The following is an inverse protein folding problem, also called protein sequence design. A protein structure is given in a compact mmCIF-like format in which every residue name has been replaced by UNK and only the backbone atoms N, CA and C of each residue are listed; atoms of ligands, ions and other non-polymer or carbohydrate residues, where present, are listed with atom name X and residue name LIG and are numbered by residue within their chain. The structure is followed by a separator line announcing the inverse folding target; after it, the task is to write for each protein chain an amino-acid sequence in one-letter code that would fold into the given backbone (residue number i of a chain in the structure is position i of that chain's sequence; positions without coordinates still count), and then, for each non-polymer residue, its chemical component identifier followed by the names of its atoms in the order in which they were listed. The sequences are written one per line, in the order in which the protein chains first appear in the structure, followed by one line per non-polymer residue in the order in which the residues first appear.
data_IF_778081744017
#
_entry.id   IF_778081744017
#
_cell.length_a   1.000
_cell.length_b   1.000
_cell.length_c   1.000
_cell.angle_alpha   90.00
_cell.angle_beta   90.00
_cell.angle_gamma   90.00
#
_symmetry.space_group_name_H-M   'P 1'
#
loop_
_entity.id
_entity.type
_entity.pdbx_description
1 polymer ?
#
# COMPACT_ATOMS: atom_id res chain seq x y z
N UNK A 1 -26.34 24.93 -33.61
CA UNK A 1 -24.90 25.06 -32.83
C UNK A 1 -24.43 25.28 -31.82
N UNK A 2 -23.37 23.67 -32.00
CA UNK A 2 -23.18 23.43 -30.35
C UNK A 2 -21.79 23.95 -30.21
N UNK A 3 -21.83 24.94 -29.15
CA UNK A 3 -20.33 25.70 -29.09
C UNK A 3 -19.62 24.94 -28.38
N UNK A 4 -18.55 25.00 -28.87
CA UNK A 4 -17.22 23.67 -28.34
C UNK A 4 -16.71 24.60 -26.88
N UNK A 5 -17.48 23.50 -25.97
CA UNK A 5 -16.73 23.82 -24.44
C UNK A 5 -15.41 24.61 -24.85
N UNK A 6 -14.85 25.29 -24.42
CA UNK A 6 -13.50 25.52 -24.27
C UNK A 6 -12.79 24.57 -23.32
N UNK A 7 -11.59 23.79 -23.83
CA UNK A 7 -11.18 22.74 -23.29
C UNK A 7 -10.66 23.46 -22.15
N UNK A 8 -11.33 23.23 -20.71
CA UNK A 8 -10.44 23.76 -19.63
C UNK A 8 -9.09 22.92 -18.93
N UNK A 9 -8.40 22.91 -19.27
CA UNK A 9 -7.00 22.25 -18.92
C UNK A 9 -6.81 21.80 -16.96
N UNK A 10 -7.41 22.49 -16.49
CA UNK A 10 -7.19 22.58 -14.96
C UNK A 10 -8.90 22.88 -14.54
N UNK A 11 -9.69 22.29 -13.80
CA UNK A 11 -11.10 22.30 -13.42
C UNK A 11 -11.19 23.71 -12.37
N UNK A 12 -11.98 24.02 -12.59
CA UNK A 12 -12.56 25.25 -11.77
C UNK A 12 -12.90 24.68 -10.47
N UNK A 13 -13.11 23.09 -10.35
CA UNK A 13 -14.49 23.05 -9.23
C UNK A 13 -13.67 23.03 -8.16
N UNK A 14 -13.81 23.55 -7.45
CA UNK A 14 -13.05 23.83 -5.50
C UNK A 14 -13.38 22.52 -5.38
N UNK A 15 -14.70 22.18 -5.29
CA UNK A 15 -15.06 21.07 -4.37
C UNK A 15 -14.06 19.93 -4.69
N UNK A 16 -13.45 19.91 -5.93
CA UNK A 16 -12.52 18.68 -6.70
C UNK A 16 -11.19 18.71 -5.62
N UNK A 17 -10.61 19.82 -5.78
CA UNK A 17 -9.41 20.08 -4.71
C UNK A 17 -8.90 20.06 -3.25
N UNK A 18 -10.81 20.51 -2.92
CA UNK A 18 -10.91 19.96 -1.36
C UNK A 18 -11.65 18.96 -0.98
N UNK A 19 -11.91 17.84 -1.97
CA UNK A 19 -12.21 16.88 -1.46
C UNK A 19 -10.89 15.66 -2.31
N UNK A 20 -10.08 15.92 -3.00
CA UNK A 20 -8.77 15.68 -3.09
C UNK A 20 -7.98 15.61 -1.56
N UNK A 21 -7.18 17.01 -0.99
CA UNK A 21 -7.01 17.33 0.06
C UNK A 21 -7.72 16.88 1.42
N UNK A 22 -9.00 16.26 1.41
CA UNK A 22 -9.96 15.85 2.29
C UNK A 22 -9.57 14.24 2.45
N UNK A 23 -8.98 13.77 1.64
CA UNK A 23 -8.67 12.34 1.64
C UNK A 23 -7.29 12.02 1.45
N UNK A 24 -6.75 12.67 0.57
CA UNK A 24 -5.24 12.76 0.34
C UNK A 24 -4.45 12.88 2.04
N UNK A 25 -4.97 13.73 2.67
CA UNK A 25 -4.37 14.22 3.91
C UNK A 25 -4.54 13.38 4.91
N UNK A 26 -5.45 12.29 4.86
CA UNK A 26 -6.26 11.37 6.37
C UNK A 26 -5.41 9.80 5.56
N UNK A 27 -5.34 9.65 4.57
CA UNK A 27 -5.20 8.33 4.01
C UNK A 27 -3.43 8.17 4.10
N UNK A 28 -2.82 9.41 3.51
CA UNK A 28 -1.11 9.69 3.91
C UNK A 28 -0.76 9.48 5.20
N UNK A 29 -1.59 10.39 6.31
CA UNK A 29 -1.18 10.67 7.67
C UNK A 29 -1.12 8.83 8.08
N UNK A 30 -2.48 7.92 7.44
CA UNK A 30 -2.56 6.86 8.25
C UNK A 30 -1.32 5.98 7.61
N UNK A 31 -1.09 6.06 6.43
CA UNK A 31 0.33 5.40 6.16
C UNK A 31 1.46 5.53 7.09
N UNK A 32 1.36 7.07 7.13
CA UNK A 32 2.61 7.14 7.66
C UNK A 32 2.71 7.02 9.41
N UNK A 33 1.15 6.63 10.22
CA UNK A 33 1.01 6.32 11.31
C UNK A 33 1.21 4.76 10.74
N UNK A 34 1.06 3.90 10.32
CA UNK A 34 1.23 2.76 10.16
C UNK A 34 2.73 2.29 10.32
N UNK A 35 3.38 2.96 9.32
CA UNK A 35 5.41 3.07 9.04
C UNK A 35 5.36 2.89 10.10
N UNK A 36 5.07 4.60 10.86
CA UNK A 36 5.57 4.44 12.21
C UNK A 36 5.58 3.57 13.38
N UNK A 37 4.33 2.47 13.70
CA UNK A 37 4.23 1.43 14.11
C UNK A 37 5.39 0.37 13.91
N UNK A 38 5.52 0.22 12.87
CA UNK A 38 6.52 -1.09 12.49
C UNK A 38 8.18 -0.71 12.84
N UNK A 39 8.32 0.69 12.80
CA UNK A 39 9.59 0.82 12.91
C UNK A 39 9.64 1.23 14.68
N UNK A 40 8.73 1.70 15.16
CA UNK A 40 8.97 1.72 16.96
C UNK A 40 9.25 0.41 17.21
N UNK A 41 8.10 -0.63 16.46
CA UNK A 41 8.45 -2.35 17.14
C UNK A 41 9.81 -2.46 16.91
N UNK A 42 10.39 -2.62 15.64
CA UNK A 42 11.74 -2.41 15.39
C UNK A 42 12.48 -1.97 16.33
N UNK A 43 12.47 -0.91 17.00
CA UNK A 43 13.53 -0.08 17.31
C UNK A 43 13.45 -1.14 18.95
N UNK A 44 12.11 -1.01 19.34
CA UNK A 44 11.83 -1.42 20.47
C UNK A 44 12.44 -2.95 20.73
N UNK A 45 12.52 -3.56 20.08
CA UNK A 45 13.22 -4.68 19.65
C UNK A 45 14.31 -5.12 19.92
N UNK A 46 14.84 -4.29 19.07
CA UNK A 46 16.13 -4.24 19.16
C UNK A 46 17.21 -3.87 20.34
N UNK A 47 16.59 -4.14 21.28
CA UNK A 47 17.15 -3.82 22.12
C UNK A 47 16.84 -5.38 23.54
N UNK A 48 16.83 -6.28 22.47
CA UNK A 48 16.35 -7.64 22.75
C UNK A 48 17.39 -8.55 22.17
N UNK A 49 18.24 -7.73 21.31
CA UNK A 49 19.47 -8.98 21.19
C UNK A 49 18.77 -9.31 19.23
N UNK A 50 20.34 -9.26 18.78
CA UNK A 50 20.14 -9.92 17.14
C UNK A 50 19.21 -10.91 16.77
N UNK A 51 19.16 -11.73 17.73
CA UNK A 51 18.19 -13.30 17.68
C UNK A 51 16.59 -12.85 17.54
N UNK A 52 16.62 -11.75 18.90
CA UNK A 52 15.28 -11.63 18.37
C UNK A 52 14.78 -10.36 17.29
N UNK A 53 15.58 -9.64 17.26
CA UNK A 53 15.58 -8.50 15.95
C UNK A 53 15.11 -9.47 14.98
N UNK A 54 16.11 -10.56 14.23
CA UNK A 54 16.08 -11.29 13.75
C UNK A 54 14.67 -12.24 13.26
N UNK A 55 14.08 -12.53 14.37
CA UNK A 55 13.20 -13.50 14.66
C UNK A 55 11.81 -12.53 14.28
N UNK A 56 11.65 -11.95 14.81
CA UNK A 56 10.64 -10.82 14.73
C UNK A 56 10.65 -9.94 13.62
N UNK A 57 11.95 -10.07 12.94
CA UNK A 57 11.56 -9.62 11.54
C UNK A 57 11.33 -10.34 10.36
N UNK A 58 11.35 -11.72 10.59
CA UNK A 58 11.28 -13.04 9.86
C UNK A 58 9.37 -13.18 10.21
N UNK A 59 9.32 -12.94 11.35
CA UNK A 59 7.50 -13.29 11.38
C UNK A 59 6.94 -12.20 10.86
N UNK A 60 7.54 -10.69 10.95
CA UNK A 60 6.63 -9.75 10.01
C UNK A 60 6.68 -10.18 8.65
N UNK A 61 7.93 -10.94 8.06
CA UNK A 61 7.70 -11.01 6.72
C UNK A 61 6.10 -11.57 6.42
N UNK A 62 6.02 -12.75 7.02
CA UNK A 62 4.49 -13.52 6.86
C UNK A 62 3.63 -12.26 7.45
N UNK A 63 3.82 -11.71 7.82
CA UNK A 63 2.50 -11.27 7.92
C UNK A 63 2.42 -9.93 6.93
N UNK A 64 3.41 -9.34 6.09
CA UNK A 64 3.83 -8.37 5.33
C UNK A 64 2.83 -8.85 3.60
N UNK A 65 3.22 -10.60 4.18
CA UNK A 65 2.42 -11.46 2.68
C UNK A 65 0.85 -11.16 3.04
N UNK A 66 0.02 -11.58 4.15
CA UNK A 66 -1.14 -11.49 4.12
C UNK A 66 -1.37 -9.78 3.91
N UNK A 67 -0.66 -8.76 4.51
CA UNK A 67 -1.07 -7.65 4.05
C UNK A 67 -1.00 -7.03 2.65
N UNK A 68 -0.18 -8.07 1.97
CA UNK A 68 -0.19 -7.91 0.35
C UNK A 68 -1.35 -8.63 -0.06
N UNK A 69 -1.88 -9.64 -0.18
CA UNK A 69 -3.02 -10.29 -0.08
C UNK A 69 -4.51 -9.31 -0.36
N UNK A 70 -4.79 -9.11 1.13
CA UNK A 70 -5.44 -8.00 1.87
C UNK A 70 -5.16 -6.55 0.50
N UNK A 71 -4.15 -5.99 0.60
CA UNK A 71 -4.48 -4.87 -0.57
C UNK A 71 -5.04 -5.18 -1.59
N UNK A 72 -5.31 -6.21 -2.08
CA UNK A 72 -5.68 -6.51 -2.76
C UNK A 72 -7.27 -6.40 -2.77
N UNK A 73 -7.66 -7.31 -2.25
CA UNK A 73 -9.51 -7.19 -1.59
C UNK A 73 -9.74 -5.80 -1.35
N UNK A 74 -9.14 -5.08 -0.46
CA UNK A 74 -8.56 -3.48 0.20
C UNK A 74 -9.40 -2.81 -1.20
N UNK A 75 -8.28 -2.67 -2.72
CA UNK A 75 -8.42 -1.75 -3.21
C UNK A 75 -9.81 -2.22 -4.26
N UNK A 76 -9.67 -3.67 -4.33
CA UNK A 76 -11.50 -3.90 -5.06
C UNK A 76 -12.36 -3.43 -4.82
N UNK A 77 -12.56 -3.36 -3.13
CA UNK A 77 -13.56 -3.28 -2.12
C UNK A 77 -13.49 -1.53 -2.72
N UNK A 78 -12.44 -0.81 -2.06
CA UNK A 78 -12.46 0.93 -2.53
C UNK A 78 -13.00 1.20 -3.92
N UNK A 79 -12.97 0.54 -5.02
CA UNK A 79 -13.08 0.37 -6.58
C UNK A 79 -14.80 0.69 -6.77
N UNK A 80 -15.21 -0.40 -6.29
CA UNK A 80 -16.44 -0.96 -6.28
C UNK A 80 -17.23 -0.01 -5.73
N UNK A 81 -17.18 -0.09 -4.28
CA UNK A 81 -17.85 0.75 -3.58
C UNK A 81 -17.91 2.26 -3.51
N UNK A 82 -17.13 3.00 -4.09
CA UNK A 82 -16.78 3.94 -4.67
C UNK A 82 -17.91 4.82 -5.62
N UNK A 83 -17.64 3.70 -6.99
CA UNK A 83 -18.69 3.96 -8.08
C UNK A 83 -20.35 3.85 -7.07
N UNK A 84 -20.14 2.82 -6.78
CA UNK A 84 -21.99 2.60 -5.98
C UNK A 84 -22.44 3.45 -5.52
N UNK A 85 -21.13 4.35 -4.48
CA UNK A 85 -21.38 5.72 -3.91
C UNK A 85 -21.75 6.66 -4.43
N UNK A 86 -21.20 6.72 -5.95
CA UNK A 86 -21.28 7.78 -7.26
C UNK A 86 -22.72 7.53 -7.55
N UNK A 87 -23.26 6.42 -7.21
CA UNK A 87 -24.95 6.43 -7.71
C UNK A 87 -25.56 6.24 -6.09
N UNK A 88 -24.59 6.89 -5.22
CA UNK A 88 -25.74 6.43 -4.02
C UNK A 88 -26.48 5.24 -3.73
N UNK A 89 -26.30 3.77 -4.02
CA UNK A 89 -26.92 2.62 -3.64
C UNK A 89 -25.90 2.08 -2.76
N UNK A 90 -26.41 2.39 -1.50
CA UNK A 90 -26.22 2.08 -0.53
C UNK A 90 -26.27 0.32 -0.18
N UNK A 91 -27.23 -0.20 -1.06
CA UNK A 91 -27.50 -1.61 -0.53
C UNK A 91 -26.31 -2.12 -1.55
N UNK A 92 -25.88 -2.34 -2.53
CA UNK A 92 -24.89 -2.87 -3.71
C UNK A 92 -23.43 -1.95 -2.53
N UNK A 93 -23.21 -0.93 -2.21
CA UNK A 93 -21.89 -0.49 -1.45
C UNK A 93 -22.09 -2.32 -0.15
N UNK A 94 -22.90 -2.60 0.58
CA UNK A 94 -23.06 -3.46 1.65
C UNK A 94 -23.01 -4.83 1.41
N UNK A 95 -23.43 -5.49 0.38
CA UNK A 95 -22.96 -6.35 -0.56
C UNK A 95 -21.90 -6.51 -0.90
N UNK A 96 -20.82 -5.25 -1.50
CA UNK A 96 -19.40 -5.59 -1.48
C UNK A 96 -18.90 -5.74 -0.33
N UNK A 97 -19.00 -4.51 0.70
CA UNK A 97 -18.52 -4.90 1.66
C UNK A 97 -18.42 -6.36 2.75
N UNK A 98 -19.72 -6.56 2.38
CA UNK A 98 -19.61 -8.19 2.99
C UNK A 98 -19.40 -9.20 2.20
N UNK A 99 -18.84 -9.14 0.77
CA UNK A 99 -17.87 -10.37 -0.19
C UNK A 99 -16.53 -10.14 0.28
N UNK A 100 -16.15 -8.85 0.16
CA UNK A 100 -14.85 -7.75 0.97
C UNK A 100 -14.49 -9.29 1.99
N UNK A 101 -15.65 -9.10 2.70
CA UNK A 101 -15.27 -9.61 4.73
C UNK A 101 -14.92 -10.88 4.29
N UNK A 102 -16.10 -11.58 3.52
CA UNK A 102 -15.72 -12.78 3.43
C UNK A 102 -14.52 -13.87 2.50
N UNK A 103 -14.31 -12.82 1.44
CA UNK A 103 -12.99 -12.83 1.12
C UNK A 103 -11.48 -13.17 1.64
N UNK A 104 -11.95 -11.50 2.81
CA UNK A 104 -10.61 -10.81 3.60
C UNK A 104 -10.23 -12.38 4.51
N UNK A 105 -11.75 -12.59 5.62
CA UNK A 105 -11.98 -13.44 6.44
C UNK A 105 -11.06 -14.81 6.01
N UNK A 106 -11.55 -14.87 4.66
CA UNK A 106 -11.07 -16.41 4.05
C UNK A 106 -9.65 -16.82 4.18
N UNK A 107 -8.98 -15.26 3.44
CA UNK A 107 -7.45 -15.07 3.32
C UNK A 107 -6.98 -15.05 4.50
N UNK A 108 -7.04 -14.21 5.52
CA UNK A 108 -6.86 -14.33 6.99
C UNK A 108 -6.50 -15.38 7.61
N UNK A 109 -8.06 -16.05 7.71
CA UNK A 109 -7.81 -17.43 8.15
C UNK A 109 -7.00 -18.85 7.56
N UNK A 110 -6.78 -18.35 6.44
CA UNK A 110 -5.98 -19.73 5.81
C UNK A 110 -4.48 -19.34 6.17
N UNK A 111 -4.10 -17.75 6.50
CA UNK A 111 -2.66 -17.13 6.60
C UNK A 111 -3.04 -17.77 8.32
N UNK A 112 -3.31 -17.58 8.71
CA UNK A 112 -3.45 -17.72 10.30
C UNK A 112 -3.02 -19.22 10.66
N UNK A 113 -3.73 -19.83 10.12
CA UNK A 113 -4.04 -21.47 10.64
C UNK A 113 -2.24 -21.46 9.93
N UNK A 114 -2.02 -21.44 9.01
CA UNK A 114 -0.69 -21.90 7.99
C UNK A 114 0.16 -21.41 8.61
N UNK A 115 0.10 -19.85 9.80
CA UNK A 115 0.89 -19.48 10.89
C UNK A 115 1.17 -20.24 12.20
N UNK A 116 -0.01 -21.04 12.40
CA UNK A 116 -0.12 -21.74 13.97
C UNK A 116 -0.02 -23.08 13.57
N UNK A 117 -0.04 -23.86 12.70
CA UNK A 117 0.02 -24.89 12.41
C UNK A 117 1.14 -25.18 11.85
N UNK A 118 2.40 -24.87 10.89
CA UNK A 118 3.84 -24.70 10.28
C UNK A 118 4.00 -23.58 10.90
N UNK A 119 4.52 -22.67 12.51
CA UNK A 119 5.36 -21.59 12.30
C UNK A 119 7.26 -22.03 12.31
N UNK A 120 7.44 -22.71 12.70
CA UNK A 120 9.08 -23.36 12.80
C UNK A 120 9.47 -23.19 10.91
N UNK A 121 8.55 -23.95 10.27
CA UNK A 121 8.75 -24.13 8.73
C UNK A 121 8.32 -23.08 7.95
N UNK A 122 7.32 -22.01 8.33
CA UNK A 122 7.43 -21.01 7.56
C UNK A 122 8.86 -20.17 7.90
N UNK A 123 9.30 -19.99 9.20
CA UNK A 123 10.87 -19.06 9.73
C UNK A 123 11.69 -19.67 8.93
N UNK A 124 11.94 -21.40 9.06
CA UNK A 124 13.17 -22.32 8.09
C UNK A 124 13.05 -21.70 6.70
N UNK A 125 11.80 -21.41 5.96
CA UNK A 125 12.27 -21.45 4.47
C UNK A 125 12.45 -19.79 4.41
N UNK A 126 12.67 -18.84 5.52
CA UNK A 126 13.08 -17.61 5.25
C UNK A 126 14.90 -17.65 6.05
N UNK A 127 15.04 -18.30 6.97
CA UNK A 127 16.47 -18.42 7.41
C UNK A 127 16.79 -19.97 7.76
N UNK A 128 17.77 -20.09 7.36
CA UNK A 128 18.26 -21.56 8.12
C UNK A 128 19.09 -21.59 9.85
N UNK A 129 18.99 -20.21 10.51
CA UNK A 129 19.42 -19.79 11.26
C UNK A 129 18.87 -20.26 12.63
N UNK A 130 19.04 -21.70 13.31
CA UNK A 130 18.11 -22.23 14.59
C UNK A 130 17.61 -21.13 15.53
N UNK A 131 18.13 -20.49 16.34
CA UNK A 131 18.27 -19.43 17.20
C UNK A 131 16.83 -18.61 16.84
N UNK A 132 17.07 -17.97 15.83
CA UNK A 132 16.20 -16.79 14.54
C UNK A 132 15.15 -17.58 14.65
N UNK A 133 15.12 -18.86 13.99
CA UNK A 133 13.82 -19.94 14.21
C UNK A 133 13.10 -20.20 15.27
N UNK A 134 13.46 -19.86 16.11
CA UNK A 134 13.21 -20.34 17.81
C UNK A 134 12.50 -19.21 18.33
N UNK A 135 13.09 -18.03 18.22
CA UNK A 135 12.39 -16.33 17.90
C UNK A 135 11.32 -16.17 17.86
N UNK A 136 11.45 -16.37 16.17
CA UNK A 136 10.91 -16.11 15.34
C UNK A 136 9.30 -17.46 15.36
N UNK A 137 9.20 -17.84 16.00
CA UNK A 137 8.42 -19.13 15.69
C UNK A 137 7.58 -18.96 17.28
N UNK A 138 8.11 -18.30 18.26
CA UNK A 138 7.49 -17.72 19.40
C UNK A 138 6.50 -16.56 19.00
N UNK A 139 6.97 -15.59 18.08
CA UNK A 139 6.56 -14.03 18.06
C UNK A 139 5.01 -14.73 16.73
N UNK A 140 5.76 -15.39 15.59
CA UNK A 140 4.78 -15.68 14.69
C UNK A 140 3.44 -16.50 15.56
N UNK A 141 3.19 -17.03 16.24
CA UNK A 141 2.61 -18.10 16.94
C UNK A 141 1.59 -17.22 17.61
N UNK A 142 2.12 -16.28 18.41
CA UNK A 142 1.54 -15.10 19.37
C UNK A 142 0.37 -14.28 18.04
N UNK A 143 1.33 -13.95 17.10
CA UNK A 143 0.72 -12.50 16.34
C UNK A 143 0.05 -13.04 15.30
N UNK A 144 0.13 -14.46 14.72
CA UNK A 144 -0.84 -14.79 13.95
C UNK A 144 -2.48 -14.86 14.53
N UNK A 145 -3.13 -14.55 15.38
CA UNK A 145 -3.72 -14.01 15.97
C UNK A 145 -4.73 -13.16 15.94
N UNK A 146 -3.59 -12.53 15.29
CA UNK A 146 -4.16 -10.61 14.80
C UNK A 146 -4.48 -10.87 13.65
N UNK A 147 -4.26 -11.67 12.68
CA UNK A 147 -4.58 -11.64 11.05
C UNK A 147 -5.87 -11.55 10.56
N UNK A 148 -6.58 -12.02 11.92
CA UNK A 148 -7.95 -11.98 11.49
C UNK A 148 -8.70 -10.51 11.94
N UNK A 149 -8.17 -9.92 13.13
CA UNK A 149 -8.77 -8.50 13.27
C UNK A 149 -8.05 -7.76 12.55
N UNK A 150 -6.79 -7.61 12.02
CA UNK A 150 -6.24 -7.21 10.88
C UNK A 150 -7.11 -7.14 9.74
N UNK A 151 -7.87 -8.03 8.87
CA UNK A 151 -8.42 -8.01 7.97
C UNK A 151 -9.94 -7.52 7.75
N UNK A 152 -10.52 -7.83 9.11
CA UNK A 152 -11.79 -6.88 9.41
C UNK A 152 -11.80 -5.18 9.48
N UNK A 153 -10.98 -5.04 10.59
CA UNK A 153 -10.14 -3.50 10.65
C UNK A 153 -9.95 -2.83 9.02
N UNK A 154 -8.90 -3.51 8.50
CA UNK A 154 -8.67 -2.89 6.79
C UNK A 154 -10.08 -2.87 5.94
N UNK A 155 -10.93 -3.85 5.88
CA UNK A 155 -12.17 -3.61 4.98
C UNK A 155 -12.91 -3.10 5.53
N UNK A 156 -13.51 -2.99 6.80
CA UNK A 156 -14.36 -1.48 7.02
C UNK A 156 -13.25 -0.09 6.74
N UNK A 157 -12.12 0.05 6.95
CA UNK A 157 -11.02 1.35 6.78
C UNK A 157 -11.60 1.53 5.57
N UNK A 158 -11.14 0.33 4.48
CA UNK A 158 -11.61 0.73 3.01
C UNK A 158 -12.94 0.88 2.49
N UNK A 159 -13.90 0.65 3.17
CA UNK A 159 -15.37 0.93 3.31
C UNK A 159 -15.59 2.35 3.23
N UNK A 160 -14.91 2.57 4.73
CA UNK A 160 -15.33 4.14 4.90
C UNK A 160 -14.79 4.97 4.06
N UNK A 161 -13.42 4.81 3.70
CA UNK A 161 -12.71 5.61 2.76
C UNK A 161 -13.68 5.83 1.20
N UNK A 162 -14.57 5.14 0.87
CA UNK A 162 -14.75 4.80 -0.35
C UNK A 162 -15.88 5.44 -0.84
N UNK A 163 -17.04 5.84 0.99
CA UNK A 163 -17.81 6.92 0.80
C UNK A 163 -17.45 8.00 1.72
N UNK A 164 -16.09 8.67 0.98
CA UNK A 164 -15.31 9.53 1.36
C UNK A 164 -15.57 10.13 2.84
N UNK A 165 -14.81 9.23 3.72
CA UNK A 165 -14.75 9.07 5.29
C UNK A 165 -13.29 9.01 5.45
N UNK A 166 -12.41 9.12 5.40
CA UNK A 166 -10.49 9.11 5.28
C UNK A 166 -10.56 9.34 6.57
N UNK A 167 -10.68 10.18 7.35
CA UNK A 167 -10.32 10.59 8.84
C UNK A 167 -10.41 9.47 9.58
N UNK A 168 -11.36 8.43 9.79
CA UNK A 168 -11.62 7.33 10.26
C UNK A 168 -10.41 6.52 10.36
N UNK A 169 -10.27 5.94 9.46
CA UNK A 169 -8.71 4.92 9.07
C UNK A 169 -8.02 5.94 10.15
N UNK A 170 -7.24 7.40 9.35
CA UNK A 170 -6.41 7.76 10.50
C UNK A 170 -6.86 7.62 11.62
N UNK A 171 -7.55 7.55 12.38
CA UNK A 171 -7.85 8.11 14.02
C UNK A 171 -8.02 6.46 14.48
N UNK A 172 -8.37 5.63 13.35
CA UNK A 172 -7.97 4.10 14.47
C UNK A 172 -6.66 4.01 14.23
N UNK A 173 -6.20 3.97 13.26
CA UNK A 173 -4.71 3.51 13.16
C UNK A 173 -3.77 4.66 14.11
N UNK A 174 -3.90 5.83 14.41
CA UNK A 174 -3.51 6.59 15.50
C UNK A 174 -3.55 5.92 17.33
N UNK A 175 -5.00 5.59 17.38
CA UNK A 175 -4.85 4.76 17.77
C UNK A 175 -4.25 3.79 18.68
N UNK A 176 -4.56 3.17 17.31
CA UNK A 176 -3.87 1.62 17.39
C UNK A 176 -2.21 1.90 17.88
N UNK A 177 -1.78 2.84 16.92
CA UNK A 177 -0.01 3.30 17.40
C UNK A 177 -0.07 3.09 18.94
N UNK A 178 -0.62 4.36 19.64
CA UNK A 178 -0.39 4.78 20.55
C UNK A 178 -0.77 3.93 22.17
N UNK A 179 -1.26 2.71 21.74
CA UNK A 179 -1.54 1.63 22.23
C UNK A 179 -0.60 0.71 22.34
N UNK A 180 -0.26 0.30 20.84
CA UNK A 180 0.65 -0.97 19.86
C UNK A 180 2.33 0.02 21.21
N UNK A 181 2.58 1.15 21.04
CA UNK A 181 4.53 1.86 21.58
C UNK A 181 4.06 1.50 23.52
N UNK A 182 2.49 1.75 23.98
CA UNK A 182 2.11 2.13 25.09
C UNK A 182 2.90 0.60 25.91
N UNK A 183 2.02 -0.24 25.04
CA UNK A 183 2.00 -1.67 25.37
C UNK A 183 3.57 -2.23 25.27
N UNK A 184 4.12 -2.25 24.05
CA UNK A 184 5.04 -2.40 23.56
C UNK A 184 6.26 -2.31 24.95
N UNK A 185 5.96 -0.92 25.59
CA UNK A 185 7.14 0.08 26.71
C UNK A 185 6.75 -1.02 27.81
N UNK A 186 6.14 -1.44 28.33
CA UNK A 186 5.07 -1.72 29.21
C UNK A 186 5.82 -3.40 29.14
N UNK A 187 5.17 -4.03 27.89
CA UNK A 187 5.52 -5.99 28.12
C UNK A 187 6.78 -6.23 27.72
N UNK A 188 7.85 -5.40 26.81
CA UNK A 188 9.00 -5.97 26.63
C UNK A 188 9.86 -5.69 27.83
N UNK A 189 9.60 -4.55 28.26
CA UNK A 189 10.55 -4.19 29.22
C UNK A 189 10.27 -4.42 30.44
N UNK A 190 9.28 -4.76 31.22
CA UNK A 190 8.42 -4.86 32.44
C UNK A 190 8.11 -3.97 33.08
N UNK A 191 7.20 -2.76 33.13
CA UNK A 191 7.27 -2.07 33.41
C UNK A 191 5.57 -1.61 34.47
N UNK A 192 4.93 -1.55 35.31
CA UNK A 192 3.84 -1.34 36.02
C UNK A 192 4.29 -2.30 36.96
N UNK A 193 5.25 -3.08 37.05
CA UNK A 193 4.77 -4.51 37.98
C UNK A 193 4.51 -5.99 36.90
N UNK A 194 4.29 -5.94 35.64
CA UNK A 194 4.87 -6.79 34.72
C UNK A 194 5.90 -7.31 34.37
N UNK A 195 6.37 -8.52 34.52
CA UNK A 195 7.48 -8.89 34.43
C UNK A 195 8.06 -8.34 32.92
N UNK A 196 9.24 -8.66 32.61
CA UNK A 196 9.75 -8.29 31.13
C UNK A 196 9.22 -9.40 30.25
N UNK A 197 8.66 -9.45 29.25
CA UNK A 197 8.24 -10.30 28.32
C UNK A 197 9.02 -10.79 27.44
N UNK A 198 10.36 -9.27 26.77
CA UNK A 198 10.63 -9.73 25.79
C UNK A 198 9.80 -9.77 24.43
N UNK A 199 10.31 -10.68 23.51
CA UNK A 199 9.44 -11.23 22.23
C UNK A 199 8.18 -11.28 22.24
N UNK A 200 7.88 -12.05 23.30
CA UNK A 200 6.49 -12.58 23.98
C UNK A 200 5.69 -10.64 24.05
N UNK A 201 6.33 -10.18 24.91
CA UNK A 201 5.32 -9.10 24.77
C UNK A 201 5.22 -7.89 23.79
N UNK A 202 6.47 -7.86 22.70
CA UNK A 202 6.07 -7.54 21.57
C UNK A 202 4.86 -8.01 20.81
N UNK A 203 4.71 -9.39 20.67
CA UNK A 203 3.82 -9.98 20.05
C UNK A 203 2.32 -10.05 20.64
N UNK A 204 2.52 -9.85 22.15
CA UNK A 204 1.32 -9.68 22.79
C UNK A 204 0.66 -8.15 22.67
N UNK A 205 1.39 -7.28 22.76
CA UNK A 205 1.04 -6.19 22.29
C UNK A 205 0.85 -5.85 21.08
N UNK A 206 1.33 -5.80 19.97
CA UNK A 206 0.62 -6.08 18.72
C UNK A 206 -0.18 -6.73 18.53
N UNK A 207 -0.62 -8.40 18.94
CA UNK A 207 -2.23 -8.86 19.29
C UNK A 207 -3.14 -8.04 19.50
N UNK A 208 -2.69 -7.27 20.74
CA UNK A 208 -4.16 -6.26 21.55
C UNK A 208 -4.16 -5.37 20.34
N UNK A 209 -3.06 -4.39 20.41
CA UNK A 209 -3.17 -3.52 19.84
C UNK A 209 -4.27 -3.69 18.24
N UNK A 210 -4.30 -4.64 17.82
CA UNK A 210 -4.89 -5.06 16.38
C UNK A 210 -6.34 -5.13 16.69
N UNK A 211 -6.46 -5.89 17.99
CA UNK A 211 -8.09 -6.19 18.09
C UNK A 211 -8.61 -4.49 18.87
N UNK A 212 -7.86 -3.85 19.22
CA UNK A 212 -8.06 -2.37 19.39
C UNK A 212 -8.82 -1.84 18.29
N UNK A 213 -7.77 -1.64 17.31
CA UNK A 213 -7.91 -1.14 15.92
C UNK A 213 -9.43 -2.28 15.28
N UNK A 214 -9.75 -2.96 15.55
CA UNK A 214 -10.65 -3.36 14.99
C UNK A 214 -11.89 -3.42 15.59
N UNK A 215 -11.32 -2.99 17.15
CA UNK A 215 -13.21 -2.71 17.97
C UNK A 215 -13.24 -1.27 17.33
N UNK A 216 -12.35 -0.37 17.52
CA UNK A 216 -12.58 0.97 17.48
C UNK A 216 -13.18 0.94 15.91
N UNK A 217 -12.47 0.28 15.02
CA UNK A 217 -13.48 -0.29 13.52
C UNK A 217 -14.70 -0.46 13.41
N UNK A 218 -15.02 -1.60 14.20
CA UNK A 218 -17.19 -2.21 14.67
C UNK A 218 -17.54 -0.59 14.98
N UNK A 219 -16.79 -0.15 16.25
CA UNK A 219 -17.73 0.41 17.10
C UNK A 219 -18.05 1.86 16.03
N UNK A 220 -17.13 2.30 15.77
CA UNK A 220 -17.16 3.74 14.48
C UNK A 220 -18.32 3.24 13.22
N UNK A 221 -18.14 2.22 12.95
CA UNK A 221 -19.45 1.61 11.59
C UNK A 221 -20.49 1.34 12.55
N UNK A 222 -20.77 1.11 13.33
CA UNK A 222 -21.97 0.50 14.05
C UNK A 222 -22.66 1.92 14.61
N UNK A 223 -21.94 2.66 15.69
CA UNK A 223 -22.61 3.65 16.31
C UNK A 223 -22.15 5.06 15.71
N UNK A 224 -21.59 5.09 15.21
CA UNK A 224 -20.67 6.81 14.87
C UNK A 224 -21.40 6.86 13.29
N UNK A 225 -21.07 6.10 12.49
CA UNK A 225 -21.55 6.63 11.02
C UNK A 225 -22.70 6.25 10.48
N UNK A 226 -22.80 7.41 10.15
CA UNK A 226 -23.63 7.61 9.61
C UNK A 226 -24.42 7.79 8.42
N UNK A 227 -23.44 6.88 7.49
CA UNK A 227 -23.78 7.28 6.25
C UNK A 227 -23.73 5.65 5.48
N UNK A 228 -23.11 4.92 5.89
CA UNK A 228 -23.48 3.63 5.55
C UNK A 228 -24.31 2.71 6.51
N UNK A 229 -24.33 3.04 8.44
CA UNK A 229 -24.80 2.29 9.16
C UNK A 229 -24.65 1.14 8.56
N UNK A 230 -23.81 0.59 8.75
CA UNK A 230 -23.20 -0.90 8.88
C UNK A 230 -24.11 -1.82 10.22
N UNK A 231 -24.68 -2.82 9.70
CA UNK A 231 -25.17 -3.54 10.91
C UNK A 231 -24.35 -5.08 10.85
N UNK A 232 -24.15 -5.73 11.47
CA UNK A 232 -23.42 -7.00 11.29
C UNK A 232 -24.18 -7.75 10.85
N UNK A 233 -25.80 -7.73 10.87
CA UNK A 233 -26.04 -8.40 10.17
C UNK A 233 -25.90 -8.64 8.40
N UNK A 234 -25.30 -7.01 7.69
CA UNK A 234 -24.87 -6.75 6.76
C UNK A 234 -23.80 -7.78 6.28
N UNK A 235 -22.92 -7.94 7.27
CA UNK A 235 -21.19 -8.60 6.39
C UNK A 235 -22.19 -10.47 6.36
N UNK A 236 -23.15 -11.25 7.03
CA UNK A 236 -23.61 -12.06 6.74
C UNK A 236 -24.72 -12.47 5.58
N UNK A 237 -25.29 -11.22 5.20
CA UNK A 237 -26.43 -11.18 4.30
C UNK A 237 -25.98 -11.85 3.03
N UNK A 238 -27.44 -11.97 2.32
CA UNK A 238 -27.35 -12.50 0.63
C UNK A 238 -26.67 -11.59 -0.21
N UNK A 239 -25.39 -12.07 -1.35
CA UNK A 239 -24.88 -11.52 -1.60
C UNK A 239 -25.57 -11.90 -3.09
N UNK A 240 -25.92 -10.49 -4.22
CA UNK A 240 -26.11 -10.74 -5.46
C UNK A 240 -25.15 -11.34 -6.11
N UNK A 241 -25.17 -12.52 -7.32
CA UNK A 241 -24.09 -13.08 -7.77
C UNK A 241 -23.84 -13.06 -9.01
N UNK A 242 -24.34 -11.45 -9.52
CA UNK A 242 -23.66 -10.59 -10.82
C UNK A 242 -22.49 -10.16 -9.76
N UNK A 243 -22.92 -9.18 -8.60
CA UNK A 243 -21.73 -8.24 -7.91
C UNK A 243 -20.83 -9.37 -7.40
N UNK A 244 -21.02 -10.20 -7.23
CA UNK A 244 -19.86 -11.49 -6.97
C UNK A 244 -19.05 -11.76 -8.26
N UNK A 245 -19.63 -11.65 -8.93
CA UNK A 245 -19.11 -11.96 -10.37
C UNK A 245 -18.25 -10.89 -10.78
N UNK A 246 -18.74 -9.95 -10.65
CA UNK A 246 -17.87 -8.18 -10.86
C UNK A 246 -17.12 -8.29 -10.05
N UNK A 247 -17.09 -8.60 -8.74
CA UNK A 247 -15.99 -8.38 -7.64
C UNK A 247 -14.82 -9.22 -7.65
N UNK A 248 -14.89 -10.44 -8.26
CA UNK A 248 -14.08 -11.29 -8.61
C UNK A 248 -13.77 -10.97 -10.41
N UNK A 249 -14.22 -10.69 -11.04
CA UNK A 249 -13.68 -10.02 -12.40
C UNK A 249 -12.72 -8.86 -12.60
N UNK A 250 -13.17 -7.90 -11.56
CA UNK A 250 -12.40 -6.79 -11.76
C UNK A 250 -11.19 -6.54 -9.90
N UNK A 251 -11.63 -7.60 -9.09
CA UNK A 251 -10.43 -8.37 -8.11
C UNK A 251 -9.32 -8.97 -8.41
N UNK A 252 -9.93 -9.92 -9.47
CA UNK A 252 -8.68 -10.91 -9.38
C UNK A 252 -7.18 -10.15 -10.12
N UNK A 253 -7.56 -9.55 -11.42
CA UNK A 253 -6.38 -8.69 -11.98
C UNK A 253 -5.75 -7.60 -10.76
N UNK A 254 -5.88 -7.20 -9.97
CA UNK A 254 -5.91 -6.01 -8.60
C UNK A 254 -4.93 -7.25 -7.87
N UNK A 255 -5.45 -8.00 -7.24
CA UNK A 255 -4.77 -9.19 -6.77
C UNK A 255 -3.34 -9.72 -6.87
N UNK A 256 -3.37 -10.43 -8.47
CA UNK A 256 -2.27 -10.47 -9.39
C UNK A 256 -1.63 -9.53 -9.77
N UNK A 257 -1.56 -8.06 -9.34
CA UNK A 257 -1.11 -7.13 -10.08
C UNK A 257 0.06 -7.11 -8.38
N UNK A 258 -0.81 -7.33 -7.31
CA UNK A 258 0.23 -6.98 -6.28
C UNK A 258 0.84 -8.05 -6.25
N UNK A 259 0.42 -9.48 -6.50
CA UNK A 259 1.42 -10.26 -6.61
C UNK A 259 3.04 -10.14 -7.56
N UNK A 260 2.69 -9.83 -8.82
CA UNK A 260 3.54 -9.18 -9.62
C UNK A 260 4.58 -8.20 -9.13
N UNK A 261 3.52 -6.79 -8.27
CA UNK A 261 5.03 -6.19 -7.48
C UNK A 261 5.59 -7.27 -6.40
N UNK A 262 5.28 -7.99 -5.84
CA UNK A 262 6.04 -8.78 -5.13
C UNK A 262 7.18 -9.38 -5.21
N UNK A 263 7.16 -10.17 -6.88
CA UNK A 263 7.74 -10.77 -7.17
C UNK A 263 8.94 -9.66 -8.00
N UNK A 264 8.26 -8.80 -7.96
CA UNK A 264 9.18 -7.90 -8.64
C UNK A 264 10.61 -7.56 -7.62
N UNK A 265 9.61 -6.87 -6.65
CA UNK A 265 10.53 -6.37 -5.07
C UNK A 265 11.53 -7.34 -4.71
N UNK A 266 11.63 -8.74 -4.75
CA UNK A 266 11.94 -9.67 -4.28
C UNK A 266 13.20 -10.18 -5.45
N UNK A 267 12.95 -10.35 -6.71
CA UNK A 267 13.89 -10.39 -8.12
C UNK A 267 14.86 -9.06 -7.98
N UNK A 268 14.51 -8.12 -7.54
CA UNK A 268 15.27 -6.87 -7.44
C UNK A 268 16.08 -6.50 -6.43
N UNK A 269 15.50 -7.19 -5.23
CA UNK A 269 16.63 -7.18 -4.02
C UNK A 269 17.73 -8.97 -4.43
N UNK A 270 17.50 -9.22 -5.00
CA UNK A 270 18.11 -10.50 -5.23
C UNK A 270 19.10 -10.27 -6.30
N UNK A 271 19.03 -9.34 -7.51
CA UNK A 271 20.01 -8.69 -8.52
C UNK A 271 20.94 -7.60 -7.36
N UNK A 272 20.45 -7.11 -6.54
CA UNK A 272 20.98 -6.01 -5.87
C UNK A 272 21.98 -6.71 -5.17
N UNK A 273 21.49 -8.20 -4.43
CA UNK A 273 22.14 -8.96 -3.35
C UNK A 273 23.65 -9.46 -3.95
N UNK A 274 23.96 -9.49 -5.12
CA UNK A 274 24.74 -9.91 -5.77
C UNK A 274 25.81 -9.05 -6.18
N UNK A 275 25.77 -7.63 -5.89
CA UNK A 275 26.48 -6.69 -5.89
C UNK A 275 27.32 -6.67 -4.42
N UNK A 276 28.59 -5.95 -4.45
CA UNK A 276 29.65 -5.16 -3.19
C UNK A 276 28.45 -4.63 -1.86
N UNK A 277 28.73 -4.95 -0.73
CA UNK A 277 28.25 -4.55 0.67
C UNK A 277 28.13 -3.31 0.35
N UNK A 278 28.94 -2.41 -0.41
CA UNK A 278 28.61 -1.04 0.13
C UNK A 278 27.54 -0.77 -1.16
N UNK A 279 27.15 -1.03 -2.20
CA UNK A 279 25.88 -1.06 -3.18
C UNK A 279 24.74 -1.61 -2.23
N UNK A 280 24.35 -2.98 -1.49
CA UNK A 280 23.66 -3.15 -0.79
C UNK A 280 22.98 -2.48 0.33
N UNK A 281 23.90 -1.33 0.76
CA UNK A 281 23.83 -0.36 1.82
C UNK A 281 23.41 0.77 0.94
N UNK A 282 23.63 1.73 0.30
CA UNK A 282 23.01 2.22 -0.86
C UNK A 282 21.95 2.08 -1.28
N UNK A 283 21.97 0.84 -2.09
CA UNK A 283 20.13 0.47 -2.19
C UNK A 283 19.61 0.86 -0.87
N UNK A 284 19.22 -0.20 0.05
CA UNK A 284 18.99 0.31 1.33
C UNK A 284 18.91 1.74 1.65
N UNK A 285 19.51 2.73 1.45
CA UNK A 285 19.60 4.08 1.92
C UNK A 285 18.08 4.90 0.61
N UNK A 286 18.46 4.25 -0.68
CA UNK A 286 17.39 4.45 -1.47
C UNK A 286 16.11 4.14 -1.34
N UNK A 287 16.61 3.01 -0.63
CA UNK A 287 14.76 2.52 -0.30
C UNK A 287 14.41 3.01 0.89
N UNK A 288 14.58 3.50 1.95
CA UNK A 288 14.22 4.22 3.01
C UNK A 288 13.59 5.91 2.45
N UNK A 289 14.33 6.37 1.28
CA UNK A 289 13.50 7.62 0.79
C UNK A 289 12.20 7.16 0.11
N UNK A 290 12.79 6.26 -0.47
CA UNK A 290 12.12 5.68 -1.51
C UNK A 290 10.04 5.89 -1.08
N UNK A 291 10.16 4.85 0.28
CA UNK A 291 9.54 4.26 1.49
C UNK A 291 8.55 5.75 2.12
N UNK A 292 9.46 6.75 2.51
CA UNK A 292 8.80 7.85 3.28
C UNK A 292 8.20 9.06 1.76
N UNK A 293 9.11 9.17 0.95
CA UNK A 293 7.78 9.68 -0.18
C UNK A 293 6.43 9.19 -0.89
N UNK A 294 6.99 8.20 -1.16
CA UNK A 294 5.91 6.96 -1.75
C UNK A 294 4.45 6.37 -0.72
N UNK A 295 4.72 6.95 0.20
CA UNK A 295 3.44 7.08 1.27
C UNK A 295 2.73 8.20 0.76
N UNK A 296 3.28 9.14 0.44
CA UNK A 296 2.28 10.64 -0.01
C UNK A 296 1.85 10.27 -0.90
N UNK A 297 2.71 9.72 -2.43
CA UNK A 297 1.86 9.59 -3.76
C UNK A 297 0.87 8.47 -3.43
N UNK A 298 1.01 7.50 -2.56
CA UNK A 298 0.32 6.53 -2.35
C UNK A 298 -1.11 6.99 -1.87
N UNK A 299 -1.14 7.91 -0.68
CA UNK A 299 -2.27 8.61 -0.20
C UNK A 299 -2.69 9.39 -1.23
N UNK A 300 -2.41 10.22 -2.10
CA UNK A 300 -2.62 11.10 -3.14
C UNK A 300 -3.55 10.11 -4.38
N UNK A 301 -2.79 9.33 -4.73
CA UNK A 301 -3.50 8.35 -6.02
C UNK A 301 -4.59 7.70 -5.23
N UNK A 302 -4.90 7.27 -3.70
CA UNK A 302 -5.77 6.27 -3.03
C UNK A 302 -7.21 7.73 -3.25
N UNK A 303 -6.81 8.88 -3.19
CA UNK A 303 -7.85 10.02 -3.19
C UNK A 303 -8.22 10.11 -4.49
N UNK A 304 -7.51 10.41 -5.45
CA UNK A 304 -7.80 10.23 -6.79
C UNK A 304 -8.95 8.98 -7.29
N UNK A 305 -8.95 7.78 -6.87
CA UNK A 305 -9.24 6.55 -6.71
C UNK A 305 -10.75 6.68 -6.78
N UNK A 306 -11.28 7.23 -5.19
CA UNK A 306 -12.12 7.60 -4.69
C UNK A 306 -13.34 8.93 -5.60
N UNK A 307 -12.59 10.03 -5.86
CA UNK A 307 -12.81 10.89 -6.81
C UNK A 307 -13.08 10.40 -8.31
N UNK A 308 -12.84 9.52 -8.75
CA UNK A 308 -13.08 8.91 -9.69
C UNK A 308 -14.11 7.70 -10.25
N UNK A 309 -13.76 6.75 -9.00
CA UNK A 309 -14.92 6.16 -8.99
C UNK A 309 -16.18 6.80 -8.32
N UNK A 310 -16.57 7.47 -7.28
CA UNK A 310 -17.54 8.58 -7.69
C UNK A 310 -18.36 8.99 -8.97
N UNK A 311 -16.77 9.57 -9.54
CA UNK A 311 -17.78 10.47 -10.67
C UNK A 311 -18.07 9.44 -11.72
N UNK A 312 -17.32 8.36 -11.83
CA UNK A 312 -17.57 7.20 -12.94
C UNK A 312 -18.90 6.99 -12.62
N UNK A 313 -19.23 6.34 -11.47
CA UNK A 313 -20.52 5.78 -10.98
C UNK A 313 -21.57 6.87 -11.10
N UNK A 314 -21.59 8.13 -10.68
CA UNK A 314 -22.66 9.15 -11.04
C UNK A 314 -23.22 9.06 -12.61
N UNK A 315 -22.46 8.73 -13.58
CA UNK A 315 -22.59 8.94 -14.77
C UNK A 315 -22.24 10.23 -15.64
N UNK A 316 -21.52 11.05 -14.59
CA UNK A 316 -21.14 12.28 -15.45
C UNK A 316 -19.29 12.09 -15.89
N UNK A 317 -19.57 11.52 -17.21
CA UNK A 317 -18.90 11.73 -18.40
C UNK A 317 -17.50 12.72 -18.81
N UNK A 318 -18.39 13.84 -18.94
CA UNK A 318 -17.67 14.84 -19.08
C UNK A 318 -16.62 15.00 -18.09
N UNK A 319 -17.34 15.53 -16.67
CA UNK A 319 -16.17 15.91 -15.43
C UNK A 319 -15.64 14.83 -14.85
N UNK A 320 -15.47 13.40 -15.47
CA UNK A 320 -14.65 12.86 -15.52
C UNK A 320 -12.94 13.25 -16.02
N UNK A 321 -13.26 13.01 -17.41
CA UNK A 321 -13.02 13.45 -18.40
C UNK A 321 -12.24 14.80 -17.82
N UNK A 322 -12.95 16.11 -17.52
CA UNK A 322 -12.52 17.44 -16.60
C UNK A 322 -11.39 16.69 -15.64
N UNK A 323 -11.61 16.04 -14.73
CA UNK A 323 -11.28 15.40 -13.45
C UNK A 323 -9.72 14.60 -14.00
N UNK A 324 -9.66 13.91 -15.17
CA UNK A 324 -8.54 13.42 -15.22
C UNK A 324 -7.47 14.18 -16.04
N UNK A 325 -7.78 14.99 -16.91
CA UNK A 325 -7.18 16.13 -17.35
C UNK A 325 -6.86 16.92 -15.75
N UNK A 326 -6.96 17.26 -15.35
CA UNK A 326 -6.49 18.25 -14.01
C UNK A 326 -5.52 17.25 -13.13
N UNK A 327 -6.12 16.37 -12.99
CA UNK A 327 -5.19 15.04 -12.16
C UNK A 327 -4.03 15.27 -12.89
N UNK A 328 -3.71 14.86 -14.05
CA UNK A 328 -2.65 14.48 -15.01
C UNK A 328 -1.38 15.90 -14.66
N UNK A 329 -2.11 17.35 -14.51
CA UNK A 329 -0.93 18.31 -14.61
C UNK A 329 -0.56 18.79 -13.41
N UNK A 330 -1.93 18.26 -12.42
CA UNK A 330 -1.55 18.11 -10.69
C UNK A 330 -0.20 17.71 -10.74
N UNK A 331 -0.32 16.21 -11.05
CA UNK A 331 0.80 15.57 -10.81
C UNK A 331 1.76 15.38 -11.44
N UNK A 332 1.90 15.74 -12.57
CA UNK A 332 3.64 16.22 -13.15
C UNK A 332 3.98 17.88 -11.95
N UNK A 333 3.34 18.19 -11.53
CA UNK A 333 3.59 19.46 -10.74
C UNK A 333 4.13 18.88 -9.44
N UNK A 334 3.37 17.48 -8.68
CA UNK A 334 3.87 17.36 -7.32
C UNK A 334 5.15 16.30 -7.95
N UNK A 335 5.34 15.39 -8.93
CA UNK A 335 6.65 14.74 -9.07
C UNK A 335 7.59 15.86 -9.19
N UNK A 336 7.38 16.94 -10.38
CA UNK A 336 9.19 18.07 -10.15
C UNK A 336 9.09 18.23 -8.94
N UNK A 337 8.02 18.97 -7.80
CA UNK A 337 8.38 19.11 -6.71
C UNK A 337 9.10 18.11 -5.68
N UNK A 338 8.82 16.81 -5.64
CA UNK A 338 9.51 15.52 -5.33
C UNK A 338 10.54 15.48 -5.97
N UNK A 339 10.91 15.31 -7.16
CA UNK A 339 11.97 15.41 -7.64
C UNK A 339 13.58 16.04 -7.10
N UNK A 340 13.14 17.72 -7.21
CA UNK A 340 13.40 18.57 -6.68
C UNK A 340 13.48 18.71 -5.36
N UNK A 341 12.67 18.23 -4.28
CA UNK A 341 12.49 18.14 -2.89
C UNK A 341 14.23 16.96 -2.25
N UNK A 342 14.11 15.68 -3.32
CA UNK A 342 15.10 14.74 -3.49
C UNK A 342 16.57 14.79 -3.63
N UNK A 343 16.72 15.67 -5.07
CA UNK A 343 17.59 15.99 -5.42
C UNK A 343 18.44 17.58 -4.32
N UNK A 344 17.66 17.92 -3.85
CA UNK A 344 18.20 19.30 -2.81
C UNK A 344 18.48 18.54 -1.33
N UNK A 345 17.96 17.52 -0.85
CA UNK A 345 18.03 16.91 0.47
C UNK A 345 19.11 16.06 0.27
N UNK A 346 19.39 15.02 -0.59
CA UNK A 346 20.20 14.06 -0.94
C UNK A 346 21.30 14.30 -0.25
N UNK A 347 22.54 15.13 -0.38
CA UNK A 347 23.90 15.24 0.65
C UNK A 347 23.21 15.02 2.13
N UNK A 348 22.50 16.06 2.26
CA UNK A 348 21.70 15.50 3.94
C UNK A 348 21.41 14.54 4.57
N UNK A 349 20.71 13.79 3.25
CA UNK A 349 20.07 12.60 3.88
C UNK A 349 21.08 11.47 4.07
N UNK A 350 21.72 11.12 3.42
CA UNK A 350 22.95 10.64 3.14
C UNK A 350 23.80 10.57 4.46
N UNK A 351 23.97 12.01 5.10
CA UNK A 351 24.89 11.97 6.63
C UNK A 351 24.11 11.25 7.75
N UNK A 352 23.30 11.09 7.28
CA UNK A 352 22.55 10.40 8.83
C UNK A 352 22.63 8.95 8.66
N UNK A 353 23.30 8.85 7.87
CA UNK A 353 23.78 7.15 7.84
C UNK A 353 25.27 6.95 8.17
N UNK A 354 25.60 6.06 9.04
CA UNK A 354 27.04 5.60 9.31
C UNK A 354 27.66 4.62 8.70
N UNK A 355 27.72 5.26 7.10
CA UNK A 355 28.64 3.94 6.30
C UNK A 355 29.70 4.97 5.74
N UNK A 356 30.12 3.98 5.09
CA UNK A 356 31.53 3.89 3.76
C UNK A 356 31.51 4.98 2.96
N UNK A 357 32.82 5.72 2.53
CA UNK A 357 32.56 6.90 2.47
C UNK A 357 32.23 6.22 0.60
N UNK A 358 32.29 4.89 0.52
CA UNK A 358 32.09 4.21 -1.27
C UNK A 358 30.49 3.88 -1.28
N UNK A 359 29.73 3.56 -0.11
CA UNK A 359 28.52 3.11 0.15
C UNK A 359 27.67 4.95 0.04
N UNK A 360 28.52 5.72 0.90
CA UNK A 360 27.76 7.36 0.58
C UNK A 360 27.39 7.51 -0.97
N UNK A 361 29.06 7.23 -1.72
CA UNK A 361 28.64 7.74 -3.43
C UNK A 361 27.92 6.84 -3.98
N UNK A 362 27.89 5.95 -3.92
CA UNK A 362 26.84 4.51 -4.19
C UNK A 362 25.38 5.38 -4.24
N UNK A 363 25.47 5.61 -3.02
CA UNK A 363 23.78 5.87 -2.27
C UNK A 363 23.77 7.25 -2.48
N UNK A 364 24.72 8.39 -2.97
CA UNK A 364 24.01 10.12 -3.83
C UNK A 364 23.86 9.51 -5.34
N UNK A 365 24.37 8.43 -5.92
CA UNK A 365 23.88 8.09 -7.69
C UNK A 365 22.43 7.66 -7.04
N UNK A 366 22.42 6.66 -6.57
CA UNK A 366 21.02 5.76 -6.21
C UNK A 366 19.86 6.97 -5.64
N UNK A 367 20.61 7.89 -5.09
CA UNK A 367 18.85 8.59 -5.01
C UNK A 367 18.76 10.38 -6.44
N UNK A 368 20.25 9.89 -7.04
CA UNK A 368 19.91 10.68 -8.24
C UNK A 368 19.04 10.09 -9.22
N UNK A 369 18.73 8.81 -8.94
CA UNK A 369 18.11 7.92 -10.27
C UNK A 369 16.72 7.94 -9.79
N UNK A 370 16.52 7.34 -8.26
CA UNK A 370 15.39 7.58 -6.99
C UNK A 370 14.55 9.01 -8.08
N UNK A 371 15.26 9.94 -7.45
CA UNK A 371 14.51 11.55 -7.61
C UNK A 371 13.80 11.08 -9.38
N UNK A 372 14.29 11.15 -10.20
CA UNK A 372 13.82 10.88 -11.69
C UNK A 372 13.16 9.68 -11.99
N UNK A 373 13.19 8.64 -10.95
CA UNK A 373 12.20 7.78 -11.23
C UNK A 373 10.87 7.96 -10.27
N UNK A 374 10.83 8.97 -9.15
CA UNK A 374 10.00 9.68 -8.60
C UNK A 374 8.73 10.90 -9.28
N UNK A 375 9.64 11.39 -10.18
CA UNK A 375 9.31 12.07 -10.98
C UNK A 375 7.80 10.96 -12.21
N UNK A 376 8.12 10.12 -12.53
CA UNK A 376 7.87 9.27 -13.41
C UNK A 376 6.58 8.76 -12.33
N UNK A 377 6.70 8.07 -10.93
CA UNK A 377 5.79 7.51 -9.94
C UNK A 377 5.07 8.50 -9.86
N UNK A 378 5.08 9.92 -9.73
CA UNK A 378 4.02 10.64 -9.26
C UNK A 378 3.09 10.97 -10.29
N UNK A 379 3.56 10.68 -11.55
CA UNK A 379 2.69 10.86 -12.48
C UNK A 379 1.60 9.80 -12.75
N UNK A 380 2.37 8.55 -13.66
CA UNK A 380 2.24 7.14 -13.37
C UNK A 380 0.88 6.18 -12.21
N UNK A 381 1.42 6.81 -11.10
CA UNK A 381 0.27 5.57 -10.19
C UNK A 381 -0.77 6.43 -10.16
N UNK A 382 -0.76 7.95 -9.77
CA UNK A 382 -2.51 8.23 -9.90
C UNK A 382 -2.83 7.89 -11.21
N UNK A 383 -2.26 8.37 -12.18
CA UNK A 383 -2.98 8.03 -13.49
C UNK A 383 -3.67 6.90 -13.68
N UNK A 384 -2.68 5.36 -13.59
CA UNK A 384 -2.82 4.24 -13.95
C UNK A 384 -3.83 3.93 -12.77
N UNK A 385 -3.05 3.99 -11.14
CA UNK A 385 -4.07 3.20 -10.24
C UNK A 385 -5.47 3.77 -9.46
N UNK A 386 -5.35 5.01 -9.70
CA UNK A 386 -5.94 6.35 -9.72
C UNK A 386 -6.97 6.92 -10.35
N UNK A 387 -6.82 6.70 -12.06
CA UNK A 387 -7.95 7.41 -12.75
C UNK A 387 -8.59 5.69 -13.46
N UNK A 388 -7.11 5.02 -14.09
CA UNK A 388 -7.81 3.97 -15.29
C UNK A 388 -8.46 2.65 -14.37
N UNK A 389 -7.48 2.41 -13.06
CA UNK A 389 -7.78 1.19 -12.54
C UNK A 389 -9.29 1.54 -11.68
N UNK A 390 -9.48 2.88 -10.83
CA UNK A 390 -10.20 3.08 -10.44
C UNK A 390 -12.18 3.49 -11.48
N UNK A 391 -11.71 3.58 -12.56
CA UNK A 391 -12.49 4.13 -13.87
C UNK A 391 -12.73 2.10 -14.24
N UNK A 392 -12.43 1.21 -14.17
CA UNK A 392 -12.69 -0.19 -13.76
C UNK A 392 -12.27 -0.76 -15.35
N UNK A 393 -11.05 -0.76 -15.58
CA UNK A 393 -10.20 -1.14 -16.27
C UNK A 393 -8.87 -1.72 -15.65
N UNK A 394 -9.26 -2.19 -14.71
CA UNK A 394 -8.42 -3.23 -13.67
C UNK A 394 -7.36 -4.15 -14.62
N UNK A 395 -7.84 -4.83 -15.47
CA UNK A 395 -7.25 -5.82 -16.46
C UNK A 395 -5.83 -5.43 -17.17
N UNK A 396 -6.62 -4.14 -17.80
CA UNK A 396 -5.15 -2.91 -18.15
C UNK A 396 -4.19 -2.66 -17.97
N UNK A 397 -4.30 -2.23 -16.58
CA UNK A 397 -3.16 -2.08 -15.59
C UNK A 397 -1.85 -3.43 -14.74
N UNK A 398 -3.23 -4.56 -14.63
CA UNK A 398 -2.49 -5.60 -14.42
C UNK A 398 -1.34 -6.26 -15.59
N UNK A 399 -2.15 -6.38 -16.85
CA UNK A 399 -1.22 -6.82 -18.10
C UNK A 399 -0.11 -5.34 -18.26
N UNK A 400 -0.01 -4.10 -17.77
CA UNK A 400 0.99 -3.00 -17.86
C UNK A 400 1.55 -3.26 -17.20
N UNK A 401 1.72 -3.69 -16.21
CA UNK A 401 2.78 -3.92 -14.91
C UNK A 401 3.39 -5.22 -15.50
N UNK A 402 2.37 -6.41 -15.52
CA UNK A 402 3.01 -7.36 -16.10
C UNK A 402 4.49 -7.38 -17.00
N UNK A 403 3.89 -6.70 -18.44
CA UNK A 403 4.91 -6.92 -19.14
C UNK A 403 5.99 -5.96 -18.76
N UNK A 404 5.65 -4.28 -18.23
CA UNK A 404 6.97 -4.03 -17.78
C UNK A 404 8.03 -4.76 -16.75
N UNK A 405 7.52 -5.18 -15.81
CA UNK A 405 7.97 -6.01 -14.57
C UNK A 405 9.35 -7.38 -15.89
N UNK A 406 8.18 -8.04 -16.54
CA UNK A 406 9.07 -9.42 -17.09
C UNK A 406 9.40 -8.97 -18.10
N UNK A 407 9.32 -8.03 -18.87
CA UNK A 407 10.00 -7.82 -21.04
C UNK A 407 10.53 -6.44 -20.71
N UNK A 408 11.20 -5.89 -19.63
CA UNK A 408 11.18 -4.62 -19.43
C UNK A 408 12.78 -4.61 -17.82
N UNK A 409 11.69 -4.51 -17.01
CA UNK A 409 12.65 -4.20 -16.17
C UNK A 409 13.79 -5.75 -15.47
N UNK A 410 13.09 -6.48 -15.48
CA UNK A 410 13.58 -8.14 -14.86
C UNK A 410 14.99 -7.98 -16.14
N UNK A 411 15.15 -8.29 -17.34
CA UNK A 411 15.66 -8.46 -18.33
C UNK A 411 16.70 -6.72 -18.39
N UNK A 412 16.17 -5.90 -18.31
CA UNK A 412 17.47 -4.79 -18.94
C UNK A 412 18.48 -5.38 -17.49
N UNK A 413 18.00 -5.39 -16.53
CA UNK A 413 18.76 -5.10 -15.00
C UNK A 413 19.21 -6.48 -15.26
N UNK A 414 18.81 -7.67 -15.33
CA UNK A 414 20.02 -9.16 -15.71
C UNK A 414 21.04 -8.73 -16.76
N UNK A 415 20.90 -8.36 -18.02
CA UNK A 415 21.86 -8.17 -19.32
C UNK A 415 22.58 -7.21 -18.46
N UNK A 416 21.96 -5.97 -18.01
CA UNK A 416 23.09 -4.70 -17.32
C UNK A 416 24.16 -5.27 -16.13
N UNK A 417 23.60 -5.87 -15.28
CA UNK A 417 24.22 -7.08 -14.31
C UNK A 417 25.66 -7.78 -14.83
N UNK A 418 25.00 -8.73 -15.64
CA UNK A 418 25.78 -9.57 -16.71
C UNK A 418 26.72 -8.72 -17.08
N UNK A 419 26.62 -7.77 -18.04
CA UNK A 419 27.67 -7.17 -18.72
C UNK A 419 28.57 -6.31 -17.92
N UNK A 420 28.39 -6.75 -16.50
CA UNK A 420 29.49 -5.55 -15.41
C UNK A 420 29.08 -4.28 -15.28
N UNK A 421 27.85 -3.75 -15.74
CA UNK A 421 27.70 -2.45 -15.91
C UNK A 421 27.69 -1.99 -14.31
N UNK A 422 28.31 -0.48 -14.23
CA UNK A 422 28.26 0.30 -13.25
C UNK A 422 26.82 0.18 -12.46
N UNK A 423 26.80 -0.42 -10.93
CA UNK A 423 25.90 -0.18 -10.17
C UNK A 423 24.70 0.73 -10.22
N UNK A 424 24.84 1.67 -9.87
CA UNK A 424 24.54 3.09 -10.65
C UNK A 424 23.27 2.85 -12.11
N UNK A 425 23.79 2.43 -13.22
CA UNK A 425 22.90 1.76 -14.36
C UNK A 425 22.13 0.69 -14.10
N UNK A 426 22.26 -0.28 -13.12
CA UNK A 426 21.63 -1.45 -12.90
C UNK A 426 20.53 -0.80 -11.85
N UNK A 427 20.78 -0.05 -11.52
CA UNK A 427 19.91 0.45 -10.61
C UNK A 427 18.70 1.59 -10.81
N UNK A 428 19.43 2.23 -12.32
CA UNK A 428 18.03 2.56 -13.34
C UNK A 428 17.47 1.64 -14.26
N UNK A 429 17.57 0.95 -14.55
CA UNK A 429 17.42 -0.34 -15.49
C UNK A 429 16.14 -1.08 -14.47
N UNK A 430 16.35 -1.05 -13.01
CA UNK A 430 15.44 -1.58 -12.33
C UNK A 430 14.39 -0.53 -11.76
N UNK A 431 14.61 0.57 -11.94
CA UNK A 431 13.45 1.87 -11.93
C UNK A 431 12.84 2.27 -13.19
N UNK A 432 13.45 1.67 -14.20
CA UNK A 432 13.16 2.58 -15.51
C UNK A 432 11.65 2.46 -15.51
N UNK A 433 10.65 1.25 -15.55
CA UNK A 433 9.46 0.98 -15.75
C UNK A 433 8.64 2.81 -15.32
N UNK A 434 9.18 3.29 -14.33
CA UNK A 434 8.56 4.49 -13.84
C UNK A 434 8.23 5.51 -14.96
N UNK A 435 9.20 5.50 -15.59
CA UNK A 435 9.30 6.59 -16.43
C UNK A 435 8.59 6.43 -18.37
N UNK A 436 8.69 4.97 -17.95
CA UNK A 436 8.58 4.44 -19.30
C UNK A 436 6.74 3.84 -19.25
N UNK A 437 6.33 3.42 -18.04
CA UNK A 437 4.82 3.87 -18.38
C UNK A 437 3.84 4.90 -17.70
N UNK A 438 4.95 5.81 -17.64
CA UNK A 438 4.28 7.65 -17.92
C UNK A 438 3.36 7.45 -19.70
N UNK A 439 4.24 6.99 -20.58
CA UNK A 439 3.70 7.30 -22.32
C UNK A 439 2.77 6.49 -22.24
N UNK A 440 2.82 5.61 -21.38
CA UNK A 440 1.68 4.10 -21.78
C UNK A 440 0.41 4.92 -21.19
N UNK A 441 0.40 5.45 -19.62
CA UNK A 441 -0.28 6.34 -18.82
C UNK A 441 -0.96 7.52 -19.42
N UNK A 442 -0.09 8.65 -20.45
CA UNK A 442 -0.57 9.81 -21.15
C UNK A 442 -1.51 9.00 -22.27
N UNK A 443 -1.10 8.00 -23.32
CA UNK A 443 -2.17 7.33 -24.13
C UNK A 443 -3.42 6.68 -23.65
N UNK A 444 -3.52 6.15 -22.57
CA UNK A 444 -4.42 5.57 -22.26
C UNK A 444 -5.50 6.67 -21.10
N UNK A 445 -4.77 7.22 -20.71
CA UNK A 445 -6.28 8.29 -20.08
C UNK A 445 -6.78 9.12 -20.88
N UNK A 446 -6.06 9.76 -21.57
CA UNK A 446 -6.24 10.29 -22.92
C UNK A 446 -7.44 10.37 -24.22
N UNK A 447 -7.16 8.51 -24.14
CA UNK A 447 -8.37 7.70 -24.99
C UNK A 447 -9.37 8.06 -24.31
N UNK A 448 -9.95 7.85 -22.94
CA UNK A 448 -10.94 7.80 -22.31
C UNK A 448 -11.57 6.31 -22.54
N UNK A 449 -11.49 4.86 -23.13
CA UNK A 449 -11.78 3.88 -23.31
C UNK A 449 -11.49 3.49 -21.83
N UNK A 450 -11.02 3.62 -20.64
CA UNK A 450 -11.05 2.88 -19.17
C UNK A 450 -12.09 3.39 -18.57
N UNK A 451 -13.05 4.42 -19.12
CA UNK A 451 -14.22 4.91 -18.39
C UNK A 451 -15.10 4.13 -18.53
N UNK A 452 -15.44 3.13 -17.48
CA UNK A 452 -16.07 2.05 -17.55
C UNK A 452 -17.17 2.05 -16.00
N UNK A 453 -18.56 2.09 -16.50
CA UNK A 453 -19.74 2.46 -15.03
C UNK A 453 -19.65 0.61 -14.57
N UNK A 454 -19.32 0.49 -13.70
CA UNK A 454 -19.67 -0.64 -13.41
C UNK A 454 -21.10 -0.98 -12.45
N UNK A 455 -21.52 -0.01 -12.08
CA UNK A 455 -23.21 0.25 -11.56
C UNK A 455 -24.11 0.04 -12.61
N UNK A 456 -24.65 -1.37 -12.31
CA UNK A 456 -26.09 -2.10 -12.84
C UNK A 456 -27.42 -1.34 -12.02
#
# INVERSE_FOLDING_TARGET
MTTAKKQVWLTRDRSFYRTLAALALPISLQNLITFAVGFADNLMVSQLGDAAVSGVYMGNQIQTFLQLLMTGVVQTTGILAAQYWGKRDMTSIKQIVCLSMRAGLALGLITMLAALIFPSQLIGLLTPDTEVIAEGTIYLTIVAWSFLFYTVSQIIIAAMRSVENARVGMNISLIALVVNISLNYILIFGWLGVPAMGIRGAAIATLISRVVECAAAIVYARWIDKKMNLRLRDFFGRVNRLLAGDFLRYGAPIMAGEIVWAINTVTQSGILGHFSKEVISASSIAGNMHNLVYIWVRGLASAVSVITGKTVGSGDVERVKEYARTTQIFFIGVGIFTCSFILGIRGLFVTFFAVSDAARAYAAQFLVVMAISMLGTCYQMPCLSGLVKAGGDTSFVFKNDTIHVFCVVLPSALIASHLGAHPAVVFACLKCDQILKCIVAVIKVNRYKWIRNLTR
#
